data_IF_802414954895
#
_entry.id   IF_802414954895
#
_cell.length_a   1.000
_cell.length_b   1.000
_cell.length_c   1.000
_cell.angle_alpha   90.00
_cell.angle_beta   90.00
_cell.angle_gamma   90.00
#
_symmetry.space_group_name_H-M   'P 1'
#
loop_
_entity.id
_entity.type
_entity.pdbx_description
1 polymer ?
#
# COMPACT_ATOMS: atom_id res chain seq x y z
N UNK A 1 23.36 -2.17 24.52
CA UNK A 1 21.82 -2.36 25.51
C UNK A 1 21.15 -3.65 24.85
N UNK A 2 20.48 -4.30 25.97
CA UNK A 2 19.63 -5.17 25.72
C UNK A 2 18.45 -4.91 25.09
N UNK A 3 17.71 -4.94 24.15
CA UNK A 3 16.89 -4.37 23.07
C UNK A 3 15.81 -5.16 23.94
N UNK A 4 14.69 -4.54 24.68
CA UNK A 4 13.43 -4.56 25.50
C UNK A 4 12.40 -5.12 24.44
N UNK A 5 12.56 -6.42 25.23
CA UNK A 5 11.20 -7.34 24.55
C UNK A 5 10.03 -6.87 24.61
N UNK A 6 9.47 -6.22 23.31
CA UNK A 6 7.93 -5.74 23.70
C UNK A 6 7.01 -6.66 23.34
N UNK A 7 5.81 -5.74 23.69
CA UNK A 7 4.73 -7.22 23.28
C UNK A 7 3.68 -6.67 22.25
N UNK A 8 3.25 -7.75 21.95
CA UNK A 8 2.98 -7.95 20.36
C UNK A 8 2.01 -6.98 19.88
N UNK A 9 0.98 -6.81 21.09
CA UNK A 9 0.11 -5.21 21.06
C UNK A 9 0.60 -4.06 21.18
N UNK A 10 1.72 -3.81 21.43
CA UNK A 10 2.31 -2.64 22.10
C UNK A 10 2.69 -2.37 20.24
N UNK A 11 3.57 -3.06 19.52
CA UNK A 11 3.85 -3.06 18.44
C UNK A 11 3.06 -2.65 17.70
N UNK A 12 1.86 -3.96 17.42
CA UNK A 12 0.82 -3.35 16.34
C UNK A 12 0.04 -1.87 16.58
N UNK A 13 -0.13 -1.09 17.81
CA UNK A 13 -0.76 0.08 18.10
C UNK A 13 0.39 1.30 18.00
N UNK A 14 1.90 0.88 17.71
CA UNK A 14 2.48 1.78 17.49
C UNK A 14 2.69 1.86 15.87
N UNK A 15 2.25 0.87 15.08
CA UNK A 15 2.16 0.48 13.49
C UNK A 15 0.93 1.14 12.90
N UNK A 16 -0.12 1.12 14.00
CA UNK A 16 -1.44 1.62 13.50
C UNK A 16 -1.39 3.60 13.80
N UNK A 17 -0.25 3.81 14.56
CA UNK A 17 0.21 4.94 14.94
C UNK A 17 0.85 5.84 13.79
N UNK A 18 1.86 4.80 13.38
CA UNK A 18 2.75 5.19 12.64
C UNK A 18 2.07 5.51 11.38
N UNK A 19 1.02 4.28 10.99
CA UNK A 19 0.39 4.47 9.78
C UNK A 19 -0.43 5.47 9.45
N UNK A 20 -1.23 5.68 10.97
CA UNK A 20 -2.05 7.35 10.45
C UNK A 20 -0.96 8.33 9.95
N UNK A 21 0.27 8.60 10.82
CA UNK A 21 0.90 9.52 10.29
C UNK A 21 2.24 9.50 9.09
N UNK A 22 1.99 8.43 8.69
CA UNK A 22 2.70 7.64 7.91
C UNK A 22 1.82 6.82 6.40
N UNK A 23 0.55 7.80 5.84
CA UNK A 23 0.00 7.36 4.95
C UNK A 23 0.96 6.88 4.20
N UNK A 24 1.09 5.49 3.17
CA UNK A 24 1.75 4.82 2.90
C UNK A 24 3.07 6.05 1.83
N UNK A 25 3.82 6.78 1.85
CA UNK A 25 5.08 7.28 1.40
C UNK A 25 6.22 7.01 1.97
N UNK A 26 6.54 5.64 1.48
CA UNK A 26 7.87 5.46 2.28
C UNK A 26 9.40 5.65 1.81
N UNK A 27 9.43 6.91 2.66
CA UNK A 27 10.65 7.21 2.79
C UNK A 27 11.70 6.37 3.28
N UNK A 28 11.78 4.97 3.38
CA UNK A 28 12.31 3.70 3.66
C UNK A 28 11.63 3.16 2.11
N UNK A 29 12.99 2.65 1.43
CA UNK A 29 13.24 1.96 -0.13
C UNK A 29 11.87 0.84 0.14
N UNK A 30 11.31 0.96 -0.92
CA UNK A 30 10.75 -0.32 -1.55
C UNK A 30 11.82 -0.49 -2.42
N UNK A 31 12.52 -1.99 -1.88
CA UNK A 31 13.34 -2.13 -2.77
C UNK A 31 13.24 -2.68 -3.82
N UNK A 32 14.17 -2.44 -5.02
CA UNK A 32 14.37 -2.67 -6.74
C UNK A 32 14.23 -4.21 -6.19
N UNK A 33 13.30 -5.01 -6.75
CA UNK A 33 13.05 -5.55 -8.20
C UNK A 33 11.88 -6.32 -8.84
N UNK A 34 10.49 -5.36 -8.82
CA UNK A 34 9.37 -5.76 -9.19
C UNK A 34 8.39 -5.12 -9.61
N UNK A 35 9.02 -4.49 -10.91
CA UNK A 35 7.73 -3.60 -12.04
C UNK A 35 6.52 -3.48 -11.14
N UNK A 36 6.09 -2.77 -10.42
CA UNK A 36 4.79 -2.24 -10.20
C UNK A 36 4.38 -1.72 -11.25
N UNK A 37 4.05 -2.27 -12.92
CA UNK A 37 3.94 -1.80 -13.81
C UNK A 37 2.06 -2.47 -13.83
N UNK A 38 1.64 -1.16 -13.76
CA UNK A 38 0.42 -1.16 -14.69
C UNK A 38 0.35 -1.30 -16.09
N UNK A 39 0.58 -2.75 -16.67
CA UNK A 39 0.94 -3.31 -17.98
C UNK A 39 0.35 -2.34 -19.01
N UNK A 40 0.84 -1.66 -19.63
CA UNK A 40 0.31 -0.50 -20.18
C UNK A 40 -0.54 -1.00 -21.44
N UNK A 41 -0.68 -2.52 -21.98
CA UNK A 41 -1.03 -3.36 -22.71
C UNK A 41 -2.14 -3.67 -22.11
N UNK A 42 -2.79 -3.32 -20.34
CA UNK A 42 -4.05 -3.78 -20.02
C UNK A 42 -4.73 -2.38 -19.41
N UNK A 43 -4.57 -0.98 -20.17
CA UNK A 43 -5.49 0.04 -19.53
C UNK A 43 -6.67 -0.36 -20.80
N UNK A 44 -7.98 -1.11 -19.96
CA UNK A 44 -8.62 -0.78 -20.87
C UNK A 44 -10.04 0.43 -20.67
N UNK A 45 -9.18 1.53 -22.02
CA UNK A 45 -9.83 2.48 -21.86
C UNK A 45 -11.47 2.55 -22.33
N UNK A 46 -11.59 1.73 -23.20
CA UNK A 46 -13.28 1.59 -23.53
C UNK A 46 -14.11 1.74 -21.91
N UNK A 47 -13.90 0.51 -21.26
CA UNK A 47 -14.43 0.55 -20.05
C UNK A 47 -13.74 1.47 -18.82
N UNK A 48 -12.74 2.10 -18.95
CA UNK A 48 -11.95 3.00 -18.49
C UNK A 48 -11.51 2.59 -16.48
N UNK A 49 -10.39 0.98 -17.15
CA UNK A 49 -10.82 -0.16 -16.03
C UNK A 49 -9.05 -0.22 -16.25
N UNK A 50 -8.62 0.04 -14.59
CA UNK A 50 -6.97 0.04 -15.15
C UNK A 50 -6.96 -1.35 -14.26
N UNK A 51 -6.15 -1.83 -14.28
CA UNK A 51 -5.87 -3.14 -13.19
C UNK A 51 -4.08 -2.92 -12.35
N UNK A 52 -4.59 -2.73 -10.81
CA UNK A 52 -3.07 -2.47 -9.90
C UNK A 52 -2.44 -3.74 -9.45
N UNK A 53 -1.20 -3.52 -9.25
CA UNK A 53 -1.01 -4.68 -8.21
C UNK A 53 -0.93 -3.27 -6.63
N UNK A 54 -1.48 -3.85 -5.84
CA UNK A 54 -1.97 -3.21 -4.85
C UNK A 54 -0.42 -3.55 -3.59
N UNK A 55 -0.22 -4.65 -3.99
CA UNK A 55 1.06 -4.97 -2.82
C UNK A 55 1.47 -6.05 -3.55
N UNK A 56 2.93 -6.20 -4.13
CA UNK A 56 3.94 -6.77 -4.56
C UNK A 56 4.56 -7.68 -4.04
N UNK A 57 5.14 -9.11 -5.02
CA UNK A 57 6.05 -9.98 -4.14
C UNK A 57 7.19 -9.57 -3.77
N UNK A 58 7.49 -8.53 -3.54
CA UNK A 58 8.93 -7.37 -2.88
C UNK A 58 8.16 -6.90 -2.31
N UNK A 59 7.88 -6.72 -1.14
CA UNK A 59 6.85 -5.78 -0.40
C UNK A 59 7.90 -5.25 0.60
N UNK A 60 8.73 -6.08 0.98
CA UNK A 60 9.40 -5.87 2.06
C UNK A 60 10.40 -4.10 1.71
N UNK A 61 9.85 -3.46 2.97
CA UNK A 61 10.41 -1.64 3.23
C UNK A 61 10.76 -1.56 4.75
N UNK A 62 11.62 -0.96 4.33
CA UNK A 62 12.69 0.24 5.57
C UNK A 62 11.81 0.59 6.12
N UNK A 63 11.39 0.63 7.42
CA UNK A 63 10.63 1.97 8.88
C UNK A 63 11.32 2.08 9.87
N UNK A 64 11.15 3.39 10.22
CA UNK A 64 11.49 3.94 11.35
C UNK A 64 10.50 4.23 12.32
N UNK A 65 10.87 3.49 13.48
CA UNK A 65 10.12 3.92 15.13
C UNK A 65 10.47 4.63 15.48
N UNK A 66 9.79 6.11 15.60
CA UNK A 66 10.03 7.28 15.91
C UNK A 66 10.35 7.33 17.74
N UNK A 67 9.47 6.69 17.96
CA UNK A 67 9.43 6.51 19.20
C UNK A 67 10.60 5.75 20.28
N UNK A 68 10.97 4.76 19.40
CA UNK A 68 12.41 4.31 19.87
C UNK A 68 13.31 4.59 19.30
N UNK A 69 13.74 5.33 18.05
CA UNK A 69 14.43 5.79 17.31
C UNK A 69 15.42 4.55 16.52
N UNK A 70 14.44 3.55 16.20
CA UNK A 70 14.85 1.90 15.51
C UNK A 70 14.38 1.77 14.21
N UNK A 71 15.24 1.39 13.60
CA UNK A 71 14.70 0.96 12.24
C UNK A 71 14.47 -0.62 12.26
N UNK A 72 13.43 -0.82 11.28
CA UNK A 72 12.53 -2.46 11.33
C UNK A 72 12.38 -2.14 9.54
N UNK A 73 12.20 -3.74 9.53
CA UNK A 73 12.00 -4.10 8.03
C UNK A 73 10.29 -4.75 8.20
N UNK A 74 9.63 -4.14 7.48
CA UNK A 74 8.30 -4.56 7.46
C UNK A 74 7.63 -4.96 5.79
N UNK A 75 7.03 -6.21 5.79
CA UNK A 75 6.54 -7.17 5.01
C UNK A 75 5.15 -7.15 4.89
N UNK A 76 4.37 -7.37 4.63
CA UNK A 76 3.15 -7.32 4.03
C UNK A 76 2.67 -8.73 3.52
N UNK A 77 2.42 -10.26 4.09
CA UNK A 77 1.72 -11.25 3.94
C UNK A 77 0.75 -11.19 3.21
N UNK A 78 0.55 -11.25 1.65
CA UNK A 78 -0.80 -11.03 0.65
C UNK A 78 -1.79 -12.13 1.23
N UNK A 79 -1.98 -13.21 1.31
CA UNK A 79 -2.81 -13.80 2.67
C UNK A 79 -3.30 -13.67 3.61
N UNK A 80 -2.40 -12.34 4.46
CA UNK A 80 -3.16 -12.02 5.71
C UNK A 80 -4.05 -11.16 5.32
N UNK A 81 -4.51 -10.23 4.01
CA UNK A 81 -5.19 -9.09 4.09
C UNK A 81 -6.71 -9.45 3.76
N UNK A 82 -7.66 -8.39 4.26
CA UNK A 82 -8.64 -8.11 4.44
C UNK A 82 -8.83 -7.00 3.31
N UNK A 83 -10.14 -7.34 2.12
CA UNK A 83 -10.40 -6.71 0.93
C UNK A 83 -11.51 -6.15 1.01
N UNK A 84 -12.57 -6.29 1.89
CA UNK A 84 -14.22 -6.21 1.82
C UNK A 84 -14.62 -4.92 2.33
N UNK A 85 -13.69 -4.39 3.03
CA UNK A 85 -14.25 -2.97 3.15
C UNK A 85 -13.59 -2.12 1.76
N UNK A 86 -12.33 -2.59 1.20
CA UNK A 86 -11.64 -1.39 -0.32
C UNK A 86 -12.73 -1.43 -1.70
N UNK A 87 -13.25 -0.54 -1.49
CA UNK A 87 -14.57 -0.27 -2.55
C UNK A 87 -14.25 1.33 -3.58
N UNK A 88 -13.55 2.28 -3.05
CA UNK A 88 -13.60 3.32 -3.55
C UNK A 88 -12.09 3.77 -4.08
N UNK A 89 -11.58 4.04 -4.89
CA UNK A 89 -10.58 4.78 -5.12
C UNK A 89 -10.13 6.54 -5.51
N UNK A 90 -9.63 7.02 -4.75
CA UNK A 90 -9.63 8.34 -4.30
C UNK A 90 -8.17 8.81 -5.09
N UNK A 91 -8.58 10.33 -5.44
CA UNK A 91 -7.20 11.02 -6.53
C UNK A 91 -6.25 11.27 -5.25
N UNK A 92 -6.26 11.17 -4.04
CA UNK A 92 -5.01 11.43 -2.94
C UNK A 92 -5.56 10.80 -1.89
N UNK A 93 -4.64 11.37 -0.90
CA UNK A 93 -5.16 10.71 0.80
C UNK A 93 -6.57 11.29 1.51
N UNK A 94 -7.00 11.96 1.03
CA UNK A 94 -8.64 12.32 1.48
C UNK A 94 -9.19 11.35 1.00
N UNK A 95 -9.91 10.56 2.25
CA UNK A 95 -11.29 9.87 1.66
C UNK A 95 -12.31 10.55 2.04
N UNK A 96 -12.84 11.74 0.91
CA UNK A 96 -13.75 12.54 0.93
C UNK A 96 -14.81 12.40 -0.63
N UNK A 97 -16.07 12.62 -0.56
CA UNK A 97 -16.69 12.76 -1.63
C UNK A 97 -16.35 13.01 -3.21
N UNK A 98 -15.59 14.46 -3.00
CA UNK A 98 -15.00 15.22 -3.83
C UNK A 98 -13.31 14.59 -4.33
N UNK A 99 -13.29 13.30 -3.53
CA UNK A 99 -11.66 12.85 -3.85
C UNK A 99 -12.16 11.33 -4.40
N UNK A 100 -13.08 10.97 -4.35
CA UNK A 100 -13.54 9.53 -4.77
C UNK A 100 -13.06 10.02 -6.40
N UNK A 101 -12.84 8.96 -7.13
CA UNK A 101 -12.23 8.90 -8.70
C UNK A 101 -12.69 7.98 -9.05
N UNK A 102 -12.97 6.66 -8.39
CA UNK A 102 -13.01 5.27 -9.17
C UNK A 102 -13.16 4.37 -7.98
N UNK A 103 -14.30 3.26 -8.52
CA UNK A 103 -14.88 2.43 -7.65
C UNK A 103 -13.55 1.23 -7.95
N UNK A 104 -13.32 0.01 -6.56
CA UNK A 104 -12.66 -0.90 -6.81
C UNK A 104 -13.36 -1.96 -7.10
N UNK A 105 -13.05 -3.14 -8.29
CA UNK A 105 -13.72 -4.43 -8.87
C UNK A 105 -12.49 -5.44 -8.37
N UNK A 106 -13.14 -6.84 -8.86
CA UNK A 106 -11.85 -7.77 -8.59
C UNK A 106 -10.56 -7.83 -7.61
N UNK A 107 -10.67 -7.05 -6.63
CA UNK A 107 -9.88 -7.13 -5.43
C UNK A 107 -9.64 -9.18 -5.36
N UNK A 108 -8.49 -9.39 -5.15
CA UNK A 108 -8.25 -10.70 -4.99
C UNK A 108 -6.29 -10.27 -4.95
N UNK A 109 -6.03 -11.90 -3.94
CA UNK A 109 -4.73 -12.20 -3.72
C UNK A 109 -4.53 -13.30 -5.52
N UNK A 110 -3.51 -12.58 -6.23
CA UNK A 110 -2.88 -13.71 -7.16
C UNK A 110 -1.41 -13.83 -7.25
N UNK A 111 -1.58 -14.92 -6.57
CA UNK A 111 -0.06 -16.09 -6.57
C UNK A 111 0.80 -14.95 -4.61
N UNK A 112 1.51 -14.37 -4.99
CA UNK A 112 2.24 -13.68 -4.01
C UNK A 112 2.18 -12.01 -4.19
N UNK A 113 0.74 -11.62 -4.83
CA UNK A 113 0.65 -10.35 -4.77
C UNK A 113 -0.78 -10.23 -4.71
N UNK A 114 -0.93 -8.87 -4.14
CA UNK A 114 -2.98 -8.55 -4.28
C UNK A 114 -3.02 -7.81 -5.44
N UNK A 115 -4.07 -7.76 -6.07
CA UNK A 115 -4.42 -6.98 -7.48
C UNK A 115 -5.54 -6.51 -7.06
N UNK A 116 -6.17 -5.92 -7.61
CA UNK A 116 -7.61 -4.90 -8.40
C UNK A 116 -7.44 -4.09 -9.40
N UNK A 117 -9.12 -4.30 -9.65
CA UNK A 117 -9.64 -3.61 -10.88
C UNK A 117 -9.86 -2.49 -10.64
N UNK A 118 -9.57 -1.61 -11.32
CA UNK A 118 -10.15 0.27 -10.91
C UNK A 118 -10.68 0.74 -12.13
N UNK A 119 -12.07 1.02 -11.77
CA UNK A 119 -13.01 1.40 -12.83
C UNK A 119 -13.25 2.95 -12.20
N UNK A 120 -12.34 3.85 -13.19
CA UNK A 120 -12.39 5.33 -13.15
C UNK A 120 -14.22 5.98 -13.49
N UNK A 121 -14.39 6.50 -12.48
CA UNK A 121 -15.74 7.55 -12.95
C UNK A 121 -15.41 8.37 -14.05
N UNK A 122 -16.26 9.37 -14.76
CA UNK A 122 -16.71 10.04 -15.69
C UNK A 122 -16.70 11.66 -15.40
N UNK A 123 -16.29 12.15 -14.27
CA UNK A 123 -16.25 13.47 -13.77
C UNK A 123 -15.15 13.71 -13.79
N UNK A 124 -15.10 15.36 -14.25
CA UNK A 124 -13.51 16.09 -14.60
C UNK A 124 -12.40 15.84 -13.90
N UNK A 125 -12.28 15.04 -12.45
CA UNK A 125 -11.62 15.15 -11.54
C UNK A 125 -11.22 13.72 -12.15
N UNK A 126 -11.75 12.66 -12.25
CA UNK A 126 -11.71 11.08 -12.52
C UNK A 126 -10.96 11.43 -13.98
N UNK A 127 -11.44 11.88 -14.72
CA UNK A 127 -10.99 12.08 -16.51
C UNK A 127 -9.62 12.60 -16.38
N UNK A 128 -9.34 13.49 -15.50
CA UNK A 128 -7.63 13.81 -15.12
C UNK A 128 -6.53 13.18 -14.86
N UNK A 129 -7.34 12.33 -13.53
CA UNK A 129 -6.23 11.36 -13.30
C UNK A 129 -6.46 10.22 -14.07
N UNK A 130 -7.15 9.58 -14.63
CA UNK A 130 -7.07 8.96 -16.05
C UNK A 130 -6.12 8.86 -17.26
N UNK A 131 -6.33 10.15 -17.54
CA UNK A 131 -5.21 10.57 -18.22
C UNK A 131 -4.48 10.37 -18.06
N UNK A 132 -3.48 11.10 -16.76
CA UNK A 132 -2.41 11.39 -16.43
C UNK A 132 -1.91 9.45 -16.03
N UNK A 133 -2.54 8.36 -15.50
CA UNK A 133 -2.10 7.25 -16.19
C UNK A 133 -1.79 6.73 -17.68
N UNK A 134 -2.71 6.93 -18.06
CA UNK A 134 -2.80 6.46 -19.72
C UNK A 134 -1.44 7.24 -20.77
N UNK A 135 -1.05 8.74 -19.95
CA UNK A 135 0.04 9.55 -20.16
C UNK A 135 1.59 8.74 -19.48
N UNK A 136 1.05 7.61 -18.94
CA UNK A 136 2.19 7.27 -17.57
C UNK A 136 2.84 8.36 -17.04
N UNK A 137 2.02 9.29 -16.36
CA UNK A 137 3.13 10.80 -15.71
C UNK A 137 2.48 9.84 -14.01
N UNK A 138 1.39 9.35 -14.09
CA UNK A 138 1.24 8.32 -12.79
C UNK A 138 1.30 6.43 -13.24
N UNK A 139 1.94 6.27 -12.68
CA UNK A 139 1.53 4.75 -12.64
C UNK A 139 1.56 3.59 -11.87
N UNK A 140 1.76 4.33 -10.16
CA UNK A 140 1.94 3.76 -9.07
C UNK A 140 0.40 4.57 -8.26
N UNK A 141 0.06 3.86 -7.43
CA UNK A 141 -0.93 3.95 -6.31
C UNK A 141 -0.78 3.81 -5.07
N UNK A 142 -1.07 4.28 -3.87
CA UNK A 142 -0.61 4.33 -2.63
C UNK A 142 -1.75 2.90 -1.97
N UNK A 143 -1.52 2.16 -0.44
CA UNK A 143 -2.28 1.59 0.11
C UNK A 143 -2.00 1.87 1.60
N UNK A 144 -3.63 2.42 1.90
CA UNK A 144 -3.74 2.23 3.31
C UNK A 144 -4.48 1.34 4.21
N UNK A 145 -3.62 1.09 4.94
CA UNK A 145 -4.20 -0.46 5.88
C UNK A 145 -4.08 -0.12 7.72
N UNK A 146 -4.98 -0.96 8.48
CA UNK A 146 -4.47 -1.25 9.64
C UNK A 146 -4.30 -2.90 9.87
N UNK A 147 -3.40 -2.70 10.92
CA UNK A 147 -2.61 -4.24 10.81
C UNK A 147 -3.32 -4.65 12.40
N UNK A 148 -3.68 -6.02 11.96
CA UNK A 148 -4.33 -6.58 12.85
C UNK A 148 -3.11 -7.77 13.67
N UNK A 149 -2.29 -8.67 13.05
CA UNK A 149 -1.41 -9.18 13.84
C UNK A 149 -0.43 -9.44 12.68
N UNK A 150 0.90 -9.84 13.63
CA UNK A 150 2.37 -9.22 12.96
C UNK A 150 2.73 -11.01 13.06
N UNK A 151 4.74 -11.29 12.92
CA UNK A 151 4.96 -11.95 13.25
C UNK A 151 6.57 -11.23 13.15
N UNK A 152 6.92 -10.91 14.34
CA UNK A 152 8.65 -11.03 14.71
C UNK A 152 9.57 -11.31 14.88
N UNK A 153 10.49 -11.43 13.86
CA UNK A 153 12.12 -12.04 13.62
C UNK A 153 12.74 -11.21 14.22
N UNK A 154 13.30 -11.16 14.84
CA UNK A 154 14.80 -10.47 15.55
C UNK A 154 16.38 -11.34 15.23
N UNK A 155 17.08 -10.77 14.99
CA UNK A 155 18.63 -11.24 14.92
C UNK A 155 19.49 -10.42 15.56
N UNK A 156 20.48 -10.65 15.89
CA UNK A 156 21.67 -10.14 16.72
C UNK A 156 22.32 -9.09 15.37
N UNK A 157 22.46 -7.76 15.43
CA UNK A 157 22.89 -6.90 14.97
C UNK A 157 22.33 -6.35 13.49
N UNK A 158 21.10 -7.21 13.42
CA UNK A 158 19.77 -6.89 12.39
C UNK A 158 19.02 -6.50 12.87
N UNK A 159 18.08 -4.98 11.88
CA UNK A 159 16.76 -4.48 12.09
C UNK A 159 15.99 -6.10 12.44
N UNK A 160 14.77 -5.82 13.21
CA UNK A 160 13.65 -6.79 13.26
C UNK A 160 13.13 -6.40 12.04
N UNK A 161 12.46 -7.75 11.80
CA UNK A 161 12.00 -8.18 10.17
C UNK A 161 10.49 -8.28 10.86
N UNK A 162 9.15 -7.59 10.23
CA UNK A 162 7.93 -7.44 11.29
C UNK A 162 7.05 -7.90 9.99
N UNK A 163 6.92 -9.45 9.83
CA UNK A 163 5.64 -10.20 8.65
C UNK A 163 4.69 -9.40 9.52
N UNK A 164 3.74 -8.60 8.33
CA UNK A 164 2.29 -8.24 8.94
C UNK A 164 1.40 -9.06 8.09
N UNK A 165 0.71 -10.27 9.10
CA UNK A 165 0.32 -11.40 8.52
C UNK A 165 -1.58 -11.46 8.60
N UNK A 166 -1.86 -10.18 9.57
CA UNK A 166 -3.62 -9.58 9.43
C UNK A 166 -3.20 -8.77 9.64
N UNK A 167 -4.38 -8.24 8.30
CA UNK A 167 -4.06 -6.70 8.20
C UNK A 167 -5.55 -6.25 7.65
N UNK A 168 -6.33 -5.06 7.24
CA UNK A 168 -7.32 -4.52 6.64
C UNK A 168 -6.90 -3.45 5.62
N UNK A 169 -6.83 -3.64 4.37
CA UNK A 169 -6.61 -2.59 3.41
C UNK A 169 -8.41 -1.26 3.60
N UNK A 170 -8.41 -0.08 4.39
CA UNK A 170 -9.26 0.65 4.13
C UNK A 170 -8.87 1.82 2.95
N UNK A 171 -7.83 2.28 2.48
CA UNK A 171 -7.63 3.02 1.37
C UNK A 171 -7.21 2.64 0.19
N UNK A 172 -7.53 2.74 -1.28
CA UNK A 172 -6.59 3.29 -2.11
C UNK A 172 -7.08 4.05 -3.06
N UNK A 173 -5.24 5.20 -3.37
CA UNK A 173 -5.42 6.56 -3.85
C UNK A 173 -4.60 6.36 -4.67
N UNK A 174 -4.39 7.18 -5.92
CA UNK A 174 -3.18 7.73 -6.48
C UNK A 174 -2.44 8.31 -5.90
N UNK A 175 -1.35 8.08 -6.30
CA UNK A 175 -0.04 8.73 -6.20
C UNK A 175 1.08 8.73 -7.05
N UNK A 176 1.77 10.16 -7.39
CA UNK A 176 3.32 9.94 -7.78
C UNK A 176 4.15 9.69 -7.35
N UNK A 177 4.99 8.17 -7.54
CA UNK A 177 5.93 8.21 -7.25
C UNK A 177 7.30 9.31 -7.69
N UNK A 178 7.61 10.08 -6.58
CA UNK A 178 8.83 11.49 -6.21
C UNK A 178 9.76 10.35 -6.58
N UNK A 179 10.62 9.94 -7.80
CA UNK A 179 12.08 9.25 -8.07
C UNK A 179 12.69 9.89 -7.26
N UNK A 180 13.43 9.46 -6.08
CA UNK A 180 14.32 9.57 -5.07
C UNK A 180 15.34 8.67 -5.92
#
# INVERSE_FOLDING_TARGET
MAKKTRSKAEIIARMNEVGKMNRFCGRGLCSRSGTSVGDTAVIDVENRTIPFVLVSEENAGERYDWWNDEVYIEELDPNGARLDELRTFFKDHNQAVDTAIGRIENSRVDGKRIVADVVFGNDDDASRVFQKYQDRILTDVSVGYYVNDIIVTSKKDEPDHVLVTDYTIVELSSQQKLTS
#
